data_IF_725722024454
#
_entry.id   IF_725722024454
#
_cell.length_a   1.000
_cell.length_b   1.000
_cell.length_c   1.000
_cell.angle_alpha   90.00
_cell.angle_beta   90.00
_cell.angle_gamma   90.00
#
_symmetry.space_group_name_H-M   'P 1'
#
loop_
_entity.id
_entity.type
_entity.pdbx_description
1 polymer ?
#
# COMPACT_ATOMS: atom_id res chain seq x y z
N UNK A 1 64.30 10.99 -21.43
CA UNK A 1 63.93 10.55 -20.13
C UNK A 1 63.02 9.85 -20.00
N UNK A 2 63.04 8.59 -19.43
CA UNK A 2 62.01 7.29 -18.83
C UNK A 2 61.81 7.55 -17.34
N UNK A 3 60.81 7.86 -17.25
CA UNK A 3 60.12 8.20 -15.70
C UNK A 3 60.56 6.81 -14.97
N UNK A 4 61.04 7.28 -13.84
CA UNK A 4 61.63 6.52 -12.60
C UNK A 4 60.38 5.65 -12.03
N UNK A 5 60.79 4.56 -11.74
CA UNK A 5 59.88 3.26 -11.13
C UNK A 5 58.67 3.98 -9.99
N UNK A 6 59.63 4.64 -9.56
CA UNK A 6 58.73 5.47 -8.25
C UNK A 6 57.59 6.79 -8.80
N UNK A 7 57.78 7.30 -10.12
CA UNK A 7 56.97 7.90 -10.57
C UNK A 7 56.03 7.73 -11.30
N UNK A 8 56.05 6.38 -11.85
CA UNK A 8 55.06 5.23 -12.46
C UNK A 8 54.05 4.92 -11.72
N UNK A 9 54.27 4.58 -10.20
CA UNK A 9 53.72 4.19 -9.30
C UNK A 9 52.65 5.04 -8.68
N UNK A 10 53.56 6.59 -8.35
CA UNK A 10 52.70 7.56 -8.25
C UNK A 10 51.72 7.92 -8.81
N UNK A 11 51.73 7.89 -9.99
CA UNK A 11 50.81 8.11 -11.35
C UNK A 11 49.76 6.77 -11.28
N UNK A 12 50.04 5.58 -10.74
CA UNK A 12 49.10 4.85 -10.69
C UNK A 12 47.90 4.80 -9.40
N UNK A 13 48.80 5.32 -8.91
CA UNK A 13 48.13 5.41 -7.39
C UNK A 13 46.46 6.82 -7.65
N UNK A 14 47.64 8.04 -7.96
CA UNK A 14 46.66 8.69 -8.28
C UNK A 14 45.15 8.73 -9.51
N UNK A 15 46.05 7.87 -10.22
CA UNK A 15 44.82 7.27 -11.14
C UNK A 15 43.73 6.38 -10.28
N UNK A 16 44.30 5.58 -9.20
CA UNK A 16 43.23 4.86 -8.67
C UNK A 16 42.49 5.44 -7.69
N UNK A 17 43.11 6.42 -6.91
CA UNK A 17 42.02 7.07 -5.82
C UNK A 17 41.61 8.27 -6.78
N UNK A 18 41.78 8.50 -8.10
CA UNK A 18 40.81 9.08 -8.73
C UNK A 18 39.38 8.34 -9.42
N UNK A 19 39.46 7.27 -9.28
CA UNK A 19 38.53 6.45 -8.95
C UNK A 19 37.55 5.60 -8.02
N UNK A 20 38.45 5.48 -7.08
CA UNK A 20 37.81 5.35 -5.91
C UNK A 20 37.66 6.21 -5.39
N UNK A 21 37.70 7.34 -5.07
CA UNK A 21 36.97 8.13 -4.25
C UNK A 21 35.47 8.70 -4.22
N UNK A 22 35.57 8.62 -5.60
CA UNK A 22 34.47 8.77 -6.32
C UNK A 22 33.01 7.78 -6.35
N UNK A 23 33.92 6.72 -6.35
CA UNK A 23 32.75 5.07 -6.26
C UNK A 23 32.65 4.91 -4.90
N UNK A 24 33.91 5.11 -3.91
CA UNK A 24 32.98 5.27 -2.47
C UNK A 24 32.15 6.53 -1.95
N UNK A 25 32.75 7.61 -2.46
CA UNK A 25 31.80 8.60 -2.80
C UNK A 25 30.18 8.29 -2.70
N UNK A 26 30.06 7.65 -3.92
CA UNK A 26 28.58 7.23 -4.84
C UNK A 26 28.12 6.24 -3.64
N UNK A 27 28.79 5.01 -3.15
CA UNK A 27 28.53 4.02 -2.23
C UNK A 27 27.91 4.32 -0.48
N UNK A 28 29.07 5.54 -0.23
CA UNK A 28 28.60 5.99 1.07
C UNK A 28 27.16 7.01 1.12
N UNK A 29 26.99 7.82 -0.11
CA UNK A 29 25.85 8.46 -0.63
C UNK A 29 24.86 7.81 -0.67
N UNK A 30 25.17 6.69 -1.65
CA UNK A 30 23.60 5.62 -2.14
C UNK A 30 23.01 5.78 -0.97
N UNK A 31 23.53 5.29 0.35
CA UNK A 31 22.56 4.84 1.81
C UNK A 31 21.85 6.02 2.11
N UNK A 32 21.84 7.21 1.76
CA UNK A 32 21.35 8.49 1.87
C UNK A 32 20.09 9.02 0.76
N UNK A 33 21.32 9.02 -0.18
CA UNK A 33 20.13 8.93 -1.61
C UNK A 33 19.03 7.99 -2.20
N UNK A 34 19.40 6.85 -2.29
CA UNK A 34 18.47 5.42 -2.41
C UNK A 34 17.26 6.18 -1.77
N UNK A 35 16.83 5.82 -0.91
CA UNK A 35 15.22 6.30 -0.61
C UNK A 35 15.05 8.27 -1.19
N UNK A 36 15.47 8.45 -0.95
CA UNK A 36 14.95 10.37 -2.03
C UNK A 36 14.89 9.59 -3.37
N UNK A 37 15.51 8.99 -4.25
CA UNK A 37 14.98 8.62 -5.27
C UNK A 37 14.01 7.72 -5.46
N UNK A 38 13.98 6.46 -4.47
CA UNK A 38 12.97 6.11 -4.76
C UNK A 38 11.40 6.22 -4.45
N UNK A 39 11.14 7.50 -3.15
CA UNK A 39 10.21 8.31 -3.46
C UNK A 39 10.30 9.46 -4.61
N UNK A 40 11.11 9.32 -5.37
CA UNK A 40 11.52 10.35 -6.81
C UNK A 40 10.37 9.20 -7.94
N UNK A 41 10.68 7.93 -7.90
CA UNK A 41 10.10 6.82 -8.52
C UNK A 41 8.81 6.90 -8.23
N UNK A 42 8.38 6.99 -6.92
CA UNK A 42 6.96 6.68 -6.51
C UNK A 42 6.15 8.04 -6.73
N UNK A 43 6.83 9.27 -7.06
CA UNK A 43 6.62 10.39 -6.86
C UNK A 43 6.17 10.42 -8.81
N UNK A 44 7.02 9.45 -9.55
CA UNK A 44 7.02 9.65 -11.32
C UNK A 44 5.73 8.61 -11.66
N UNK A 45 5.88 7.58 -10.89
CA UNK A 45 4.59 6.50 -10.66
C UNK A 45 2.90 7.32 -10.07
N UNK A 46 3.24 7.77 -9.57
CA UNK A 46 1.92 8.97 -8.61
C UNK A 46 1.37 9.75 -10.33
N UNK A 47 2.14 10.42 -10.83
CA UNK A 47 1.97 11.59 -11.60
C UNK A 47 1.58 11.06 -13.12
N UNK A 48 2.54 9.67 -13.36
CA UNK A 48 1.32 9.21 -14.63
C UNK A 48 0.28 8.86 -14.39
N UNK A 49 -0.54 7.88 -12.87
CA UNK A 49 -1.72 8.16 -12.78
C UNK A 49 -2.69 9.25 -12.78
N UNK A 50 -2.10 9.99 -12.48
CA UNK A 50 -2.71 11.41 -12.78
C UNK A 50 -3.02 12.21 -13.96
N UNK A 51 -1.93 11.68 -14.31
CA UNK A 51 -1.72 12.61 -15.55
C UNK A 51 -3.07 12.58 -16.61
N UNK A 52 -4.13 11.29 -17.29
CA UNK A 52 -5.06 11.60 -17.59
C UNK A 52 -6.00 12.37 -17.55
N UNK A 53 -6.20 12.60 -16.10
CA UNK A 53 -7.01 13.16 -14.91
C UNK A 53 -6.63 14.66 -15.97
N UNK A 54 -5.69 14.62 -15.29
CA UNK A 54 -5.23 16.56 -15.57
C UNK A 54 -5.18 16.58 -16.71
N UNK A 55 -4.55 16.08 -17.55
CA UNK A 55 -4.92 16.40 -19.40
C UNK A 55 -6.09 16.33 -20.05
N UNK A 56 -7.10 15.32 -19.16
CA UNK A 56 -8.51 15.83 -19.48
C UNK A 56 -9.20 17.07 -19.02
N UNK A 57 -8.69 17.58 -17.76
CA UNK A 57 -9.29 18.55 -16.98
C UNK A 57 -8.27 19.80 -18.00
N UNK A 58 -7.67 19.73 -18.27
CA UNK A 58 -6.21 20.98 -18.50
C UNK A 58 -7.27 21.51 -19.78
N UNK A 59 -7.76 20.13 -20.43
CA UNK A 59 -8.49 20.46 -21.92
C UNK A 59 -9.73 21.16 -21.42
N UNK A 60 -10.61 21.09 -20.08
CA UNK A 60 -11.70 21.74 -19.96
C UNK A 60 -11.30 23.09 -19.22
N UNK A 61 -10.30 23.67 -18.70
CA UNK A 61 -9.78 24.56 -18.32
C UNK A 61 -9.10 25.87 -19.34
N UNK A 62 -9.55 25.19 -20.62
CA UNK A 62 -8.92 26.19 -21.57
C UNK A 62 -7.13 26.47 -21.53
N UNK A 63 -6.45 25.10 -21.64
CA UNK A 63 -5.11 24.52 -21.32
C UNK A 63 -4.33 25.37 -20.38
N UNK A 64 -5.23 25.51 -19.53
CA UNK A 64 -4.39 26.09 -18.01
C UNK A 64 -4.17 25.12 -17.44
N UNK A 65 -2.94 24.40 -17.63
CA UNK A 65 -2.22 23.59 -16.53
C UNK A 65 -2.30 23.36 -15.38
N UNK A 66 -2.03 24.40 -14.49
CA UNK A 66 -2.13 25.00 -13.06
C UNK A 66 -3.13 24.39 -12.53
N UNK A 67 -4.46 25.37 -13.49
CA UNK A 67 -5.62 24.84 -13.02
C UNK A 67 -6.26 23.45 -12.69
N UNK A 68 -5.93 22.54 -13.68
CA UNK A 68 -6.25 21.16 -13.95
C UNK A 68 -5.42 20.42 -12.70
N UNK A 69 -4.26 20.62 -12.51
CA UNK A 69 -3.46 20.12 -11.29
C UNK A 69 -3.89 20.52 -10.05
N UNK A 70 -4.55 21.69 -9.79
CA UNK A 70 -4.61 22.45 -8.42
C UNK A 70 -6.34 21.73 -8.08
N UNK A 71 -7.09 21.38 -9.10
CA UNK A 71 -8.50 20.82 -9.31
C UNK A 71 -7.90 19.02 -9.08
N UNK A 72 -7.27 18.79 -9.28
CA UNK A 72 -7.34 16.78 -9.03
C UNK A 72 -6.92 16.78 -7.63
N UNK A 73 -5.10 17.80 -7.11
CA UNK A 73 -4.69 18.10 -5.42
C UNK A 73 -6.29 18.08 -4.87
N UNK A 74 -6.74 19.47 -4.67
CA UNK A 74 -7.78 19.79 -4.15
C UNK A 74 -9.26 18.47 -4.24
N UNK A 75 -9.30 17.88 -5.34
CA UNK A 75 -10.39 16.50 -5.12
C UNK A 75 -9.55 15.29 -4.66
N UNK A 76 -8.38 15.22 -4.60
CA UNK A 76 -7.63 14.23 -3.92
C UNK A 76 -7.42 15.15 -2.09
N UNK A 77 -7.19 15.87 -1.44
CA UNK A 77 -7.22 16.36 -0.05
C UNK A 77 -8.79 16.23 0.16
N UNK A 78 -9.72 16.75 -0.61
CA UNK A 78 -10.96 16.78 -0.22
C UNK A 78 -11.50 15.05 0.28
N UNK A 79 -11.07 14.17 -0.74
CA UNK A 79 -11.08 12.64 -0.22
C UNK A 79 -10.62 12.39 0.71
N UNK A 80 -9.22 12.76 1.22
CA UNK A 80 -8.68 12.14 2.24
C UNK A 80 -9.43 12.88 3.39
N UNK A 81 -9.15 14.28 3.78
CA UNK A 81 -10.16 15.21 4.55
C UNK A 81 -11.39 14.33 4.79
N UNK A 82 -12.14 14.04 3.79
CA UNK A 82 -13.88 13.60 3.79
C UNK A 82 -13.67 12.28 4.72
N UNK A 83 -12.28 11.96 4.32
CA UNK A 83 -12.54 10.09 4.85
C UNK A 83 -11.90 10.47 6.19
N UNK A 84 -10.84 10.73 6.39
CA UNK A 84 -10.33 11.71 8.07
C UNK A 84 -11.54 11.83 8.63
N UNK A 85 -12.39 12.40 8.35
CA UNK A 85 -13.03 13.27 8.91
C UNK A 85 -14.37 12.17 9.43
N UNK A 86 -14.88 11.46 8.44
CA UNK A 86 -16.10 10.81 8.80
C UNK A 86 -15.22 9.32 9.30
N UNK A 87 -14.31 8.71 9.19
CA UNK A 87 -13.70 7.96 10.36
C UNK A 87 -12.83 7.92 10.96
N UNK A 88 -12.57 9.44 11.24
CA UNK A 88 -11.84 9.65 12.85
C UNK A 88 -12.76 10.33 13.72
N UNK A 89 -14.28 10.71 13.34
CA UNK A 89 -14.84 10.59 13.99
C UNK A 89 -15.69 9.67 14.57
N UNK A 90 -15.66 8.70 13.97
CA UNK A 90 -16.38 7.16 14.21
C UNK A 90 -15.50 6.51 15.25
N UNK A 91 -14.15 6.51 14.70
CA UNK A 91 -12.90 5.57 15.47
C UNK A 91 -12.85 5.91 16.79
N UNK A 92 -12.88 7.77 16.92
CA UNK A 92 -12.41 8.31 18.28
C UNK A 92 -13.65 7.94 18.83
N UNK A 93 -14.92 7.88 18.95
CA UNK A 93 -16.24 7.85 19.34
C UNK A 93 -16.07 6.35 20.07
N UNK A 94 -15.81 5.51 19.00
CA UNK A 94 -15.41 4.14 19.40
C UNK A 94 -15.01 3.48 20.02
N UNK A 95 -13.47 4.44 20.11
CA UNK A 95 -12.13 4.01 20.78
C UNK A 95 -13.02 4.41 22.23
N UNK A 96 -13.80 5.26 22.45
CA UNK A 96 -14.54 6.28 23.89
C UNK A 96 -15.03 5.75 24.30
N UNK A 97 -15.81 4.99 23.65
CA UNK A 97 -17.45 3.88 24.19
C UNK A 97 -16.67 2.37 24.30
N UNK A 98 -15.26 2.19 23.51
CA UNK A 98 -14.34 1.00 24.18
C UNK A 98 -13.79 1.61 25.22
N UNK A 99 -13.06 2.15 25.19
CA UNK A 99 -12.71 2.83 27.20
C UNK A 99 -13.53 2.91 28.13
N UNK A 100 -14.65 3.44 27.93
CA UNK A 100 -15.86 3.40 29.14
C UNK A 100 -16.48 2.18 28.83
N UNK A 101 -17.08 1.39 27.77
CA UNK A 101 -17.27 0.01 28.55
C UNK A 101 -16.11 -1.01 28.99
N UNK A 102 -14.60 -0.93 28.65
CA UNK A 102 -13.85 -1.58 29.37
C UNK A 102 -13.76 -0.85 31.31
N UNK A 103 -13.92 0.28 31.19
CA UNK A 103 -14.03 1.28 32.61
C UNK A 103 -15.09 0.98 33.44
N UNK A 104 -16.67 0.56 32.68
CA UNK A 104 -17.68 0.85 33.13
C UNK A 104 -18.32 0.01 33.84
N UNK A 105 -18.85 -1.76 33.13
CA UNK A 105 -19.12 -2.56 33.33
C UNK A 105 -19.24 -3.50 32.11
N UNK A 106 -19.14 -5.09 32.31
CA UNK A 106 -19.22 -5.74 31.75
C UNK A 106 -17.78 -6.64 31.07
N UNK A 107 -16.77 -5.71 31.21
CA UNK A 107 -15.56 -7.15 31.01
C UNK A 107 -15.83 -8.65 31.32
N UNK A 108 -15.64 -8.67 32.50
CA UNK A 108 -16.33 -9.82 33.38
C UNK A 108 -17.54 -11.34 32.41
N UNK A 109 -18.78 -9.86 32.27
CA UNK A 109 -19.57 -10.36 31.73
C UNK A 109 -19.31 -11.15 30.07
N UNK A 110 -18.51 -10.10 29.12
CA UNK A 110 -18.34 -10.19 27.81
C UNK A 110 -17.33 -11.24 27.77
N UNK A 111 -16.27 -11.98 28.54
CA UNK A 111 -15.39 -12.80 28.33
C UNK A 111 -16.16 -13.80 29.08
N UNK A 112 -17.27 -14.19 30.03
CA UNK A 112 -17.65 -15.03 30.73
C UNK A 112 -18.67 -15.82 29.18
N UNK A 113 -19.23 -14.45 28.65
CA UNK A 113 -19.88 -14.77 27.26
C UNK A 113 -19.12 -15.83 26.11
N UNK A 114 -17.72 -15.09 26.06
CA UNK A 114 -16.98 -15.06 25.13
C UNK A 114 -16.26 -16.96 25.71
N UNK A 115 -16.24 -16.86 27.16
CA UNK A 115 -15.69 -18.15 27.35
C UNK A 115 -16.51 -19.39 27.52
N UNK A 116 -18.03 -18.89 27.32
CA UNK A 116 -19.11 -20.11 27.23
C UNK A 116 -19.04 -20.56 25.43
N UNK A 117 -19.27 -19.35 24.84
CA UNK A 117 -19.36 -19.83 23.49
C UNK A 117 -18.05 -20.80 22.83
N UNK A 118 -16.78 -20.28 23.40
CA UNK A 118 -15.64 -20.91 23.07
C UNK A 118 -15.19 -21.76 23.57
N UNK A 119 -15.78 -22.55 24.68
CA UNK A 119 -15.55 -24.11 25.04
C UNK A 119 -16.60 -24.70 24.16
N UNK A 120 -17.79 -24.41 23.77
CA UNK A 120 -18.37 -24.98 22.78
C UNK A 120 -17.95 -25.58 21.54
N UNK A 121 -16.85 -25.25 21.04
CA UNK A 121 -16.47 -25.33 20.08
C UNK A 121 -15.10 -25.70 19.93
N UNK A 122 -14.38 -25.73 21.30
CA UNK A 122 -12.79 -25.97 21.68
C UNK A 122 -13.10 -27.58 21.85
N UNK A 123 -12.37 -28.82 21.62
CA UNK A 123 -12.39 -30.20 21.95
C UNK A 123 -11.70 -30.21 23.38
N UNK A 124 -12.67 -31.11 24.07
CA UNK A 124 -12.28 -31.11 25.38
C UNK A 124 -11.01 -31.56 26.07
N UNK A 125 -9.85 -31.88 25.32
CA UNK A 125 -8.16 -31.86 25.24
C UNK A 125 -7.83 -30.35 25.36
N UNK A 126 -8.45 -29.70 24.69
CA UNK A 126 -7.41 -28.10 24.36
C UNK A 126 -8.52 -27.13 25.34
N UNK A 127 -9.31 -27.76 25.86
CA UNK A 127 -10.28 -26.46 27.08
C UNK A 127 -9.21 -26.00 28.16
N UNK A 128 -8.88 -26.86 28.88
CA UNK A 128 -7.67 -26.12 29.92
C UNK A 128 -7.21 -25.09 29.53
N UNK A 129 -6.30 -25.18 28.54
CA UNK A 129 -5.38 -24.35 27.91
C UNK A 129 -6.15 -22.92 27.39
N UNK A 130 -6.98 -22.87 27.14
CA UNK A 130 -8.34 -22.19 26.49
C UNK A 130 -8.60 -21.42 27.78
N UNK A 131 -9.18 -22.05 28.81
CA UNK A 131 -9.25 -21.54 30.46
C UNK A 131 -8.32 -20.63 30.65
N UNK A 132 -6.95 -21.17 31.27
CA UNK A 132 -5.85 -20.81 31.33
C UNK A 132 -5.53 -19.54 30.65
N UNK A 133 -5.81 -19.49 29.24
CA UNK A 133 -5.32 -18.07 28.07
C UNK A 133 -6.46 -16.81 28.87
N UNK A 134 -7.89 -17.62 28.37
CA UNK A 134 -8.77 -16.40 29.29
C UNK A 134 -9.00 -15.63 30.45
N UNK A 135 -8.48 -16.81 31.62
CA UNK A 135 -8.46 -16.19 33.01
C UNK A 135 -7.16 -15.15 32.71
N UNK A 136 -6.29 -15.24 32.22
CA UNK A 136 -4.90 -14.45 31.89
C UNK A 136 -5.36 -12.85 31.43
N UNK A 137 -6.62 -12.82 30.86
CA UNK A 137 -6.80 -11.98 30.51
C UNK A 137 -7.56 -10.94 31.40
N UNK A 138 -8.58 -11.86 32.37
CA UNK A 138 -9.41 -11.17 33.31
C UNK A 138 -8.07 -10.81 34.62
N UNK A 139 -7.61 -11.66 34.74
CA UNK A 139 -6.86 -11.56 35.81
C UNK A 139 -5.70 -10.13 35.57
N UNK A 140 -5.12 -10.11 34.60
CA UNK A 140 -4.34 -8.52 34.57
C UNK A 140 -4.88 -7.63 33.58
N UNK A 141 -6.02 -7.40 33.33
CA UNK A 141 -6.83 -5.85 32.36
C UNK A 141 -5.89 -5.13 32.15
N UNK A 142 -5.39 -4.00 33.48
CA UNK A 142 -4.16 -3.20 32.89
C UNK A 142 -2.97 -3.46 32.38
N UNK A 143 -2.35 -5.07 32.17
CA UNK A 143 -1.75 -5.37 31.54
C UNK A 143 -1.63 -5.46 30.07
N UNK A 144 -2.89 -6.00 29.63
CA UNK A 144 -3.45 -6.80 28.43
C UNK A 144 -4.04 -4.99 27.31
N UNK A 145 -4.29 -4.14 28.58
CA UNK A 145 -4.88 -2.85 27.69
C UNK A 145 -3.51 -1.92 27.76
N UNK A 146 -2.56 -2.11 28.52
CA UNK A 146 -1.01 -1.44 28.17
C UNK A 146 -0.53 -1.77 27.26
N UNK A 147 -0.41 -3.28 26.89
CA UNK A 147 0.24 -4.01 25.17
C UNK A 147 -0.98 -3.18 24.40
N UNK A 148 -1.89 -3.40 24.46
CA UNK A 148 -3.29 -3.11 23.42
C UNK A 148 -2.32 -1.25 22.91
N UNK A 149 -2.81 -0.43 24.19
CA UNK A 149 -2.51 0.58 23.94
C UNK A 149 -1.23 1.03 23.15
N UNK A 150 0.17 0.36 24.01
CA UNK A 150 1.33 0.44 23.38
C UNK A 150 1.56 -0.03 21.92
N UNK A 151 1.21 -0.80 21.70
CA UNK A 151 0.64 -1.37 19.74
C UNK A 151 0.06 -0.72 19.20
N UNK A 152 -1.21 -0.07 19.93
CA UNK A 152 -1.88 1.38 18.96
C UNK A 152 -1.16 2.44 18.95
N UNK A 153 -0.43 3.06 19.45
CA UNK A 153 0.42 3.97 19.69
C UNK A 153 1.30 3.62 18.27
N UNK A 154 2.32 2.57 18.80
CA UNK A 154 3.49 2.21 17.72
C UNK A 154 2.42 1.97 16.21
N UNK A 155 1.38 1.82 15.93
CA UNK A 155 0.90 1.58 14.67
C UNK A 155 0.60 3.45 14.40
N UNK A 156 0.34 4.47 15.41
CA UNK A 156 0.07 5.45 14.80
C UNK A 156 1.58 6.45 14.57
N UNK A 157 2.41 5.99 15.50
CA UNK A 157 4.22 6.66 14.89
C UNK A 157 3.88 5.64 13.89
N UNK A 158 4.09 4.75 13.00
CA UNK A 158 4.09 4.23 11.81
C UNK A 158 2.77 4.93 10.84
N UNK A 159 1.75 5.41 11.31
CA UNK A 159 0.92 5.89 10.41
C UNK A 159 1.68 7.23 10.15
N UNK A 160 1.79 7.97 11.12
CA UNK A 160 2.70 9.29 11.18
C UNK A 160 3.99 9.29 10.49
N UNK A 161 4.65 8.92 10.50
CA UNK A 161 5.73 8.64 8.94
C UNK A 161 5.27 8.42 7.76
N UNK A 162 4.37 7.60 7.68
CA UNK A 162 3.78 7.24 6.36
C UNK A 162 3.31 8.37 5.68
N UNK A 163 2.06 9.22 6.57
CA UNK A 163 2.09 10.28 6.05
C UNK A 163 3.02 11.19 5.79
N UNK A 164 3.93 11.57 6.57
CA UNK A 164 5.25 12.14 6.21
C UNK A 164 6.01 12.26 4.61
N UNK A 165 5.70 10.78 4.43
CA UNK A 165 6.56 9.93 3.48
C UNK A 165 5.54 10.20 2.16
N UNK A 166 4.56 10.06 2.25
CA UNK A 166 3.62 10.44 1.51
C UNK A 166 2.97 11.87 1.05
N UNK A 167 3.33 12.94 1.96
CA UNK A 167 3.29 14.51 2.08
C UNK A 167 4.36 14.53 0.54
N UNK A 168 5.94 13.98 0.68
CA UNK A 168 6.83 14.20 -0.12
C UNK A 168 6.35 13.72 -1.33
N UNK A 169 5.94 12.45 -1.43
CA UNK A 169 5.34 12.11 -2.43
C UNK A 169 4.82 12.78 -3.56
N UNK A 170 3.66 13.35 -2.75
CA UNK A 170 2.85 14.34 -3.22
C UNK A 170 3.10 15.67 -3.88
N UNK A 171 4.00 16.39 -2.95
CA UNK A 171 4.61 17.17 -3.51
C UNK A 171 5.67 16.95 -4.77
N UNK A 172 6.89 15.71 -4.67
CA UNK A 172 7.16 15.87 -6.03
C UNK A 172 6.37 15.36 -7.30
N UNK A 173 5.33 14.69 -7.23
CA UNK A 173 4.33 14.87 -7.74
C UNK A 173 3.97 15.83 -8.82
N UNK A 174 3.45 16.83 -7.64
CA UNK A 174 2.41 18.13 -8.11
C UNK A 174 3.64 18.60 -8.69
N UNK A 175 4.95 18.57 -8.85
CA UNK A 175 6.05 19.27 -9.39
C UNK A 175 5.87 19.07 -10.65
N UNK A 176 5.61 17.04 -10.74
CA UNK A 176 5.88 16.82 -11.81
C UNK A 176 4.90 16.67 -13.37
N UNK A 177 3.84 16.77 -12.46
CA UNK A 177 2.47 16.79 -12.80
C UNK A 177 2.58 18.56 -13.58
N UNK A 178 2.64 19.30 -12.87
CA UNK A 178 3.04 20.63 -13.18
C UNK A 178 3.86 20.62 -14.76
N UNK A 179 5.20 20.25 -14.43
CA UNK A 179 6.71 20.09 -15.49
C UNK A 179 6.59 19.07 -16.57
N UNK A 180 5.08 18.23 -16.22
CA UNK A 180 5.60 17.16 -17.14
C UNK A 180 6.05 16.92 -18.66
N UNK A 181 5.51 18.64 -19.35
CA UNK A 181 6.03 18.61 -20.63
C UNK A 181 7.68 19.25 -21.09
N UNK A 182 7.78 19.91 -19.72
CA UNK A 182 8.81 20.57 -19.86
C UNK A 182 10.08 19.31 -19.89
N UNK A 183 9.71 18.43 -18.94
CA UNK A 183 10.46 17.16 -18.41
C UNK A 183 10.10 16.27 -19.66
N UNK A 184 9.57 16.08 -20.21
CA UNK A 184 9.68 15.01 -21.70
C UNK A 184 10.25 16.31 -22.42
N UNK A 185 10.02 17.49 -22.81
CA UNK A 185 10.98 17.85 -23.83
C UNK A 185 12.35 17.80 -23.22
N UNK A 186 12.75 18.42 -22.24
CA UNK A 186 14.05 18.19 -21.96
C UNK A 186 14.75 16.57 -21.75
N UNK A 187 14.12 15.75 -21.12
CA UNK A 187 14.55 14.43 -20.95
C UNK A 187 14.89 13.93 -22.77
N UNK A 188 13.93 14.31 -24.13
CA UNK A 188 14.16 14.03 -25.20
C UNK A 188 14.80 14.43 -26.19
N UNK A 189 15.57 15.69 -25.46
CA UNK A 189 16.64 16.43 -25.56
C UNK A 189 17.96 15.91 -24.97
N UNK A 190 18.03 15.45 -24.32
CA UNK A 190 19.28 14.63 -23.60
C UNK A 190 19.77 13.55 -24.24
N UNK A 191 18.55 12.73 -24.91
CA UNK A 191 18.84 11.65 -25.75
C UNK A 191 19.78 12.09 -27.09
N UNK A 192 20.75 11.39 -27.02
CA UNK A 192 21.62 11.34 -28.26
C UNK A 192 20.53 10.27 -29.42
N UNK A 193 20.49 11.12 -30.65
CA UNK A 193 19.69 10.36 -31.96
C UNK A 193 19.86 9.20 -32.39
N UNK A 194 21.23 8.67 -32.16
CA UNK A 194 21.05 7.40 -32.43
C UNK A 194 20.16 6.15 -31.58
N UNK A 195 19.91 6.43 -30.01
CA UNK A 195 18.76 5.55 -29.25
C UNK A 195 17.93 6.38 -29.03
N UNK A 196 17.32 7.24 -29.87
CA UNK A 196 15.98 7.81 -29.45
C UNK A 196 15.10 7.17 -29.70
N UNK A 197 14.34 5.88 -30.52
CA UNK A 197 13.65 5.42 -31.24
C UNK A 197 13.45 4.31 -29.89
N UNK A 198 14.73 4.05 -29.51
CA UNK A 198 14.58 2.81 -28.83
C UNK A 198 14.63 3.45 -27.11
N UNK A 199 14.72 4.61 -26.69
CA UNK A 199 13.68 5.22 -25.44
C UNK A 199 12.82 5.46 -26.05
N UNK A 200 12.33 6.48 -27.24
CA UNK A 200 10.62 5.99 -26.96
C UNK A 200 9.99 4.80 -27.08
N UNK A 201 10.28 3.53 -27.53
CA UNK A 201 9.88 2.64 -27.49
C UNK A 201 9.69 2.24 -26.04
N UNK A 202 11.19 2.21 -25.18
CA UNK A 202 10.93 2.04 -24.04
C UNK A 202 10.32 2.82 -22.89
N UNK A 203 9.82 4.22 -23.07
CA UNK A 203 8.94 5.21 -22.49
C UNK A 203 7.40 4.54 -22.78
N UNK A 204 7.59 4.14 -23.45
CA UNK A 204 5.68 3.30 -24.12
C UNK A 204 5.46 2.59 -23.08
N UNK A 205 6.62 1.31 -23.52
CA UNK A 205 6.32 0.08 -22.75
C UNK A 205 5.68 -0.04 -21.41
N UNK A 206 6.66 1.23 -20.30
CA UNK A 206 7.10 1.85 -19.68
C UNK A 206 5.60 1.98 -19.20
N UNK A 207 4.78 3.20 -20.05
CA UNK A 207 3.45 3.72 -19.92
C UNK A 207 2.28 2.55 -19.57
N UNK A 208 2.30 1.82 -21.01
CA UNK A 208 1.74 1.13 -21.14
C UNK A 208 1.86 -0.44 -19.80
N UNK A 209 2.42 -0.42 -19.00
CA UNK A 209 2.44 -1.85 -18.18
C UNK A 209 2.05 -1.31 -16.43
N UNK A 210 2.67 0.16 -16.42
CA UNK A 210 2.36 1.09 -15.06
C UNK A 210 1.02 1.19 -15.44
N UNK A 211 0.30 1.55 -16.10
CA UNK A 211 -1.55 2.35 -16.57
C UNK A 211 -1.93 1.02 -16.71
N UNK A 212 -1.74 -0.04 -17.30
CA UNK A 212 -2.08 -1.35 -17.15
C UNK A 212 -2.85 -1.89 -16.19
N UNK A 213 -1.28 -1.87 -14.73
CA UNK A 213 -1.30 -2.22 -13.52
C UNK A 213 -2.18 -1.69 -12.67
N UNK A 214 -1.98 -0.16 -13.32
CA UNK A 214 -2.82 0.61 -12.13
C UNK A 214 -4.20 0.85 -12.09
N UNK A 215 -4.98 0.85 -13.18
CA UNK A 215 -6.25 0.56 -13.55
C UNK A 215 -6.74 -0.97 -13.44
N UNK A 216 -5.92 -1.85 -13.81
CA UNK A 216 -5.72 -3.11 -13.34
C UNK A 216 -6.51 -2.96 -11.46
N UNK A 217 -5.59 -2.64 -10.46
CA UNK A 217 -5.63 -2.45 -9.28
C UNK A 217 -6.52 -1.41 -9.08
N UNK A 218 -6.94 -0.40 -9.68
CA UNK A 218 -8.07 0.33 -9.12
C UNK A 218 -9.41 -0.46 -9.31
N UNK A 219 -9.30 -1.11 -10.69
CA UNK A 219 -11.04 -2.46 -10.66
C UNK A 219 -10.61 -3.53 -9.74
N UNK A 220 -9.52 -3.85 -8.97
CA UNK A 220 -9.44 -4.75 -7.70
C UNK A 220 -10.29 -4.54 -6.83
N UNK A 221 -9.67 -2.67 -5.80
CA UNK A 221 -9.86 -2.00 -5.04
C UNK A 221 -11.31 -1.78 -4.98
N UNK A 222 -11.75 -1.64 -6.34
CA UNK A 222 -13.90 -1.68 -6.33
C UNK A 222 -13.73 -2.77 -6.45
N UNK A 223 -14.06 -3.73 -7.03
CA UNK A 223 -14.08 -4.99 -6.71
C UNK A 223 -14.38 -5.26 -5.44
N UNK A 224 -13.14 -5.74 -4.69
CA UNK A 224 -13.05 -5.84 -2.88
C UNK A 224 -14.53 -5.07 -2.06
N UNK A 225 -13.88 -3.86 -2.68
CA UNK A 225 -14.54 -2.61 -1.11
C UNK A 225 -16.54 -2.71 -2.04
N UNK A 226 -16.60 -3.31 -3.39
CA UNK A 226 -18.41 -3.51 -3.69
C UNK A 226 -18.51 -4.83 -2.83
N UNK A 227 -18.11 -5.91 -3.17
CA UNK A 227 -18.06 -7.04 -2.46
C UNK A 227 -18.25 -7.58 -1.29
N UNK A 228 -17.32 -6.64 -0.13
CA UNK A 228 -17.09 -6.35 0.80
C UNK A 228 -18.50 -5.70 1.82
N UNK A 229 -18.84 -4.61 0.47
CA UNK A 229 -20.01 -4.09 1.30
C UNK A 229 -20.98 -4.76 1.40
N UNK A 230 -21.17 -5.27 0.16
CA UNK A 230 -22.54 -6.14 -0.12
C UNK A 230 -22.51 -7.70 0.74
N UNK A 231 -21.77 -8.38 1.21
CA UNK A 231 -21.30 -9.22 1.93
C UNK A 231 -21.84 -8.68 3.29
N UNK A 232 -21.10 -7.84 3.69
CA UNK A 232 -21.48 -7.33 5.18
C UNK A 232 -23.09 -6.57 5.44
N UNK A 233 -23.47 -6.13 4.26
CA UNK A 233 -24.69 -5.31 4.29
C UNK A 233 -26.13 -7.24 4.23
N UNK A 234 -25.38 -7.94 3.43
CA UNK A 234 -26.36 -9.12 3.58
C UNK A 234 -25.89 -9.76 4.99
N UNK A 235 -24.64 -9.95 5.41
CA UNK A 235 -24.53 -10.89 6.80
C UNK A 235 -25.64 -9.57 8.06
N UNK A 236 -25.28 -8.42 7.85
CA UNK A 236 -26.28 -7.52 8.79
C UNK A 236 -28.44 -7.65 8.76
N UNK A 237 -28.28 -7.54 7.02
CA UNK A 237 -29.97 -7.84 7.26
C UNK A 237 -30.33 -9.23 7.24
N UNK A 238 -29.42 -10.21 6.91
CA UNK A 238 -30.24 -11.66 6.90
C UNK A 238 -29.62 -12.50 7.82
N UNK A 239 -28.78 -12.24 8.41
CA UNK A 239 -27.93 -12.68 9.95
C UNK A 239 -28.41 -11.83 11.34
N UNK A 240 -29.62 -11.24 11.02
CA UNK A 240 -29.90 -10.50 12.34
C UNK A 240 -29.31 -9.46 13.14
N UNK A 241 -27.90 -9.28 12.76
CA UNK A 241 -26.71 -8.52 13.25
C UNK A 241 -26.72 -7.28 12.73
N UNK A 242 -26.42 -6.38 14.03
CA UNK A 242 -26.58 -4.86 13.53
C UNK A 242 -24.76 -4.69 13.37
N UNK A 243 -24.45 -4.57 11.98
CA UNK A 243 -22.71 -3.79 11.29
C UNK A 243 -23.26 -2.58 11.26
N UNK A 244 -23.46 -1.28 11.71
CA UNK A 244 -23.19 0.02 11.39
C UNK A 244 -21.69 0.14 10.84
N UNK A 245 -22.16 0.90 9.49
CA UNK A 245 -20.98 1.42 8.81
C UNK A 245 -20.31 0.40 7.61
N UNK A 246 -21.53 -0.89 7.44
CA UNK A 246 -20.39 -1.70 6.92
C UNK A 246 -20.81 -1.09 4.87
N UNK A 247 -20.65 0.16 5.17
CA UNK A 247 -20.63 0.64 3.44
C UNK A 247 -18.76 1.45 3.76
N UNK A 248 -18.58 1.77 4.88
CA UNK A 248 -17.55 2.39 5.00
C UNK A 248 -16.33 1.53 5.18
N UNK A 249 -17.11 0.26 6.06
CA UNK A 249 -15.99 -0.99 6.19
C UNK A 249 -15.30 -1.84 4.46
N UNK A 250 -16.99 -1.43 3.97
CA UNK A 250 -16.25 -2.04 2.25
C UNK A 250 -15.93 -1.13 1.51
N UNK A 251 -15.24 0.23 1.84
CA UNK A 251 -14.96 1.34 1.13
C UNK A 251 -13.08 1.24 2.01
N UNK A 252 -13.45 0.98 2.76
CA UNK A 252 -12.14 0.59 3.84
C UNK A 252 -11.20 -0.73 2.96
N UNK A 253 -11.91 -1.64 3.05
CA UNK A 253 -11.73 -2.66 2.73
C UNK A 253 -11.17 -3.16 0.92
N UNK A 254 -11.80 -1.91 0.33
CA UNK A 254 -11.68 -2.03 -1.42
C UNK A 254 -10.01 -0.95 -1.33
N UNK A 255 -10.10 0.29 -0.56
CA UNK A 255 -8.52 0.95 -0.51
C UNK A 255 -7.71 0.66 -0.42
N UNK A 256 -7.37 -0.66 1.29
CA UNK A 256 -6.84 -0.87 1.53
C UNK A 256 -5.98 -2.26 0.35
N UNK A 257 -6.90 -2.70 -0.50
CA UNK A 257 -6.72 -3.42 -1.70
C UNK A 257 -5.97 -2.57 -2.76
N UNK A 258 -5.77 -1.75 -2.26
CA UNK A 258 -4.86 -0.82 -3.41
C UNK A 258 -3.50 -1.44 -3.03
N UNK A 259 -3.10 -2.06 -1.98
CA UNK A 259 -2.14 -2.84 -2.11
C UNK A 259 -2.38 -4.31 -1.96
N UNK A 260 -2.20 -5.32 -2.73
CA UNK A 260 -2.40 -6.36 -3.21
C UNK A 260 -2.58 -6.96 -2.01
N UNK A 261 -3.41 -8.38 -1.97
CA UNK A 261 -4.11 -8.78 -0.54
C UNK A 261 -4.50 -8.19 0.42
N UNK A 262 -4.33 -7.31 0.56
CA UNK A 262 -4.15 -6.34 2.25
C UNK A 262 -5.55 -6.24 2.64
N UNK A 263 -6.71 -6.14 1.01
CA UNK A 263 -7.74 -5.51 1.61
C UNK A 263 -8.98 -5.86 2.41
N UNK A 264 -8.68 -6.79 1.94
CA UNK A 264 -10.09 -7.91 2.53
C UNK A 264 -9.45 -8.00 4.69
N UNK A 265 -8.39 -8.56 4.45
CA UNK A 265 -7.67 -8.32 5.99
C UNK A 265 -8.20 -7.55 6.50
N UNK A 266 -7.87 -6.08 5.46
CA UNK A 266 -7.72 -4.47 6.77
C UNK A 266 -9.48 -3.86 7.04
N UNK A 267 -10.19 -4.83 6.20
CA UNK A 267 -11.68 -4.78 5.40
C UNK A 267 -12.36 -5.73 7.45
N UNK A 268 -11.73 -6.81 7.74
CA UNK A 268 -12.14 -8.23 8.60
C UNK A 268 -12.03 -7.47 9.90
N UNK A 269 -10.77 -7.03 9.96
CA UNK A 269 -10.60 -6.46 11.45
C UNK A 269 -11.43 -5.04 12.34
N UNK A 270 -12.19 -4.57 11.53
CA UNK A 270 -13.15 -3.16 11.72
C UNK A 270 -14.25 -3.76 11.72
N UNK A 271 -14.82 -4.70 10.86
CA UNK A 271 -15.74 -5.25 10.76
C UNK A 271 -16.27 -6.47 12.26
N UNK A 272 -15.22 -6.79 12.23
CA UNK A 272 -15.05 -7.66 14.27
C UNK A 272 -15.55 -6.93 14.90
N UNK A 273 -14.55 -5.67 15.13
CA UNK A 273 -14.47 -4.89 15.97
C UNK A 273 -15.88 -4.13 15.95
N UNK A 274 -16.28 -3.57 15.00
CA UNK A 274 -17.96 -3.07 15.37
C UNK A 274 -18.68 -4.04 15.54
N UNK A 275 -19.08 -5.56 15.27
CA UNK A 275 -19.69 -6.78 15.84
C UNK A 275 -19.78 -6.46 17.04
N UNK A 276 -18.97 -6.90 17.87
CA UNK A 276 -18.13 -6.79 19.22
C UNK A 276 -18.55 -5.70 19.72
N UNK A 277 -18.53 -4.50 19.07
CA UNK A 277 -18.24 -3.22 20.15
C UNK A 277 -20.28 -2.54 19.80
N UNK A 278 -20.93 -3.17 18.82
CA UNK A 278 -23.05 -3.06 19.03
C UNK A 278 -23.54 -3.75 19.52
N UNK A 279 -24.60 -3.48 20.58
CA UNK A 279 -25.13 -4.43 21.10
C UNK A 279 -26.19 -4.97 20.01
N UNK A 280 -25.59 -6.45 19.98
CA UNK A 280 -26.55 -7.30 19.25
C UNK A 280 -27.80 -7.61 19.88
N UNK A 281 -28.64 -8.03 18.81
CA UNK A 281 -30.20 -8.29 19.21
C UNK A 281 -30.04 -9.67 20.10
N UNK A 282 -29.45 -10.45 19.43
CA UNK A 282 -29.33 -11.80 19.96
C UNK A 282 -27.98 -12.07 20.89
N UNK A 283 -27.33 -11.16 21.04
CA UNK A 283 -26.33 -11.30 21.95
C UNK A 283 -24.42 -11.41 20.83
N UNK A 284 -23.94 -11.32 21.48
CA UNK A 284 -22.46 -12.33 20.31
C UNK A 284 -22.18 -13.20 20.17
N UNK A 285 -21.76 -13.81 19.01
CA UNK A 285 -22.01 -15.16 18.64
C UNK A 285 -20.29 -15.23 18.28
N UNK A 286 -19.56 -16.84 18.48
CA UNK A 286 -18.55 -16.95 17.75
C UNK A 286 -18.96 -17.34 16.41
N UNK A 287 -19.88 -18.62 16.05
CA UNK A 287 -20.46 -18.12 14.89
C UNK A 287 -20.68 -17.17 14.13
N UNK A 288 -21.06 -16.08 14.62
CA UNK A 288 -21.36 -15.06 14.18
C UNK A 288 -20.02 -14.38 13.13
N UNK A 289 -19.00 -14.40 14.14
CA UNK A 289 -17.57 -13.79 13.73
C UNK A 289 -17.06 -14.93 12.44
N UNK A 290 -17.14 -16.29 12.57
CA UNK A 290 -16.70 -17.19 11.61
C UNK A 290 -17.32 -16.83 10.29
N UNK A 291 -18.85 -16.74 10.62
CA UNK A 291 -19.32 -16.12 9.25
C UNK A 291 -18.65 -14.79 8.07
N UNK A 292 -18.29 -13.99 9.42
CA UNK A 292 -17.17 -12.70 9.10
C UNK A 292 -16.51 -12.76 8.47
N UNK A 293 -15.45 -13.73 9.12
CA UNK A 293 -14.35 -13.80 8.80
C UNK A 293 -14.24 -15.26 7.32
N UNK A 294 -15.26 -15.67 7.13
CA UNK A 294 -15.53 -16.90 6.09
C UNK A 294 -15.90 -15.38 4.98
N UNK A 295 -16.92 -14.77 5.18
CA UNK A 295 -17.39 -13.85 4.08
C UNK A 295 -15.71 -13.03 3.41
N UNK A 296 -15.18 -12.54 4.24
CA UNK A 296 -13.55 -12.09 3.93
C UNK A 296 -12.82 -12.81 2.90
N UNK A 297 -12.85 -14.22 3.35
CA UNK A 297 -11.98 -15.24 3.02
C UNK A 297 -12.42 -15.91 1.71
N UNK A 298 -13.62 -15.69 1.76
CA UNK A 298 -14.73 -15.72 0.29
C UNK A 298 -14.37 -14.76 -0.61
N UNK A 299 -14.30 -12.98 0.08
CA UNK A 299 -13.67 -11.99 -1.00
C UNK A 299 -12.04 -12.12 -1.44
N UNK A 300 -11.42 -12.58 -0.57
CA UNK A 300 -10.31 -12.76 -0.93
C UNK A 300 -10.11 -13.72 -1.95
N UNK A 301 -10.57 -14.81 -2.06
CA UNK A 301 -10.40 -16.05 -3.09
C UNK A 301 -10.97 -15.22 -4.32
N UNK A 302 -12.49 -14.78 -4.11
CA UNK A 302 -12.94 -14.47 -5.76
C UNK A 302 -11.70 -13.13 -6.11
N UNK A 303 -10.54 -12.22 -5.37
CA UNK A 303 -10.07 -11.49 -5.62
C UNK A 303 -9.07 -12.31 -6.35
N UNK A 304 -8.55 -13.17 -5.08
CA UNK A 304 -7.62 -14.21 -5.79
C UNK A 304 -7.54 -15.23 -6.84
N UNK A 305 -8.42 -15.53 -7.58
CA UNK A 305 -8.68 -16.42 -8.41
C UNK A 305 -9.50 -15.83 -9.96
N UNK A 306 -10.01 -14.63 -9.62
CA UNK A 306 -10.16 -14.03 -10.76
C UNK A 306 -9.99 -12.29 -11.01
N UNK A 307 -9.59 -11.61 -10.23
CA UNK A 307 -9.22 -10.26 -10.69
C UNK A 307 -8.01 -10.44 -10.61
N UNK A 308 -6.94 -10.96 -9.38
CA UNK A 308 -5.39 -10.57 -9.41
C UNK A 308 -4.93 -11.23 -10.89
N UNK A 309 -5.52 -12.54 -11.22
CA UNK A 309 -4.58 -12.89 -12.67
C UNK A 309 -5.00 -11.82 -13.54
N UNK A 310 -6.04 -11.13 -13.83
CA UNK A 310 -6.50 -10.25 -14.99
C UNK A 310 -5.11 -9.30 -15.16
N UNK A 311 -5.28 -8.27 -13.54
CA UNK A 311 -4.43 -7.33 -13.45
C UNK A 311 -2.98 -8.03 -13.53
N UNK A 312 -2.58 -8.76 -13.33
CA UNK A 312 -1.63 -9.75 -13.49
C UNK A 312 -1.01 -9.70 -15.27
N UNK A 313 -2.08 -10.58 -15.96
CA UNK A 313 -2.03 -10.70 -17.46
C UNK A 313 -2.06 -9.85 -17.82
N UNK A 314 -2.22 -8.02 -17.43
CA UNK A 314 -2.15 -7.02 -18.12
C UNK A 314 -0.50 -6.18 -17.81
N UNK A 315 -0.25 -6.79 -16.95
CA UNK A 315 1.21 -6.25 -16.14
C UNK A 315 2.24 -7.15 -16.75
N UNK A 316 2.25 -7.59 -18.02
CA UNK A 316 3.56 -8.13 -18.82
C UNK A 316 4.52 -9.16 -17.65
N UNK A 317 3.43 -10.12 -17.94
CA UNK A 317 4.07 -11.75 -18.16
C UNK A 317 4.79 -12.04 -16.16
N UNK A 318 4.25 -11.28 -15.25
CA UNK A 318 5.07 -11.46 -14.52
C UNK A 318 4.16 -12.65 -13.63
N UNK A 319 5.07 -13.60 -13.32
CA UNK A 319 5.06 -15.03 -12.58
C UNK A 319 3.79 -14.34 -11.05
N UNK A 320 3.09 -15.30 -10.48
CA UNK A 320 2.23 -14.69 -9.35
C UNK A 320 3.02 -14.48 -8.10
N UNK A 321 4.70 -15.23 -7.95
CA UNK A 321 5.31 -15.87 -6.96
C UNK A 321 6.35 -14.40 -6.61
N UNK A 322 6.53 -13.70 -7.79
CA UNK A 322 7.54 -12.81 -8.14
C UNK A 322 7.08 -11.79 -7.43
N UNK A 323 5.44 -11.43 -7.77
CA UNK A 323 4.50 -10.37 -7.45
C UNK A 323 4.61 -10.34 -5.81
N UNK A 324 4.66 -11.57 -4.79
CA UNK A 324 4.05 -11.68 -3.47
C UNK A 324 5.54 -11.46 -3.10
N UNK A 325 6.91 -11.57 -3.95
CA UNK A 325 8.45 -11.23 -3.41
C UNK A 325 8.70 -9.93 -3.41
N UNK A 326 8.40 -9.06 -4.53
CA UNK A 326 8.37 -7.62 -4.79
C UNK A 326 7.72 -7.09 -3.73
N UNK A 327 6.48 -7.48 -3.20
CA UNK A 327 5.32 -6.95 -2.41
C UNK A 327 6.19 -6.98 -1.41
N UNK A 328 7.09 -8.18 -0.35
CA UNK A 328 7.49 -8.10 0.62
C UNK A 328 8.34 -7.23 0.63
N UNK A 329 9.46 -6.85 -0.01
CA UNK A 329 10.54 -6.70 -0.83
C UNK A 329 10.11 -4.97 -0.03
N UNK A 330 9.30 -4.73 -1.28
CA UNK A 330 8.89 -3.04 -1.00
C UNK A 330 8.47 -2.52 0.36
N UNK A 331 7.23 -3.62 1.01
CA UNK A 331 7.28 -3.66 2.24
C UNK A 331 8.26 -3.85 3.73
N UNK A 332 8.98 -4.05 3.59
CA UNK A 332 10.47 -4.11 3.80
C UNK A 332 11.14 -2.46 4.24
N UNK A 333 10.96 -2.03 2.57
CA UNK A 333 12.19 -1.12 2.43
C UNK A 333 11.19 0.93 3.19
N UNK A 334 9.69 0.11 2.65
CA UNK A 334 9.30 1.59 2.65
C UNK A 334 7.76 1.65 3.41
N UNK A 335 7.45 0.44 3.85
CA UNK A 335 6.27 -0.10 4.62
C UNK A 335 4.99 -0.15 3.65
N UNK A 336 3.91 0.44 3.60
CA UNK A 336 3.01 -0.25 3.27
C UNK A 336 3.24 0.72 1.94
N UNK A 337 3.26 2.17 1.75
CA UNK A 337 4.01 2.70 0.22
C UNK A 337 4.67 1.80 -0.64
N UNK A 338 5.82 1.47 0.68
CA UNK A 338 6.26 0.75 -1.00
C UNK A 338 5.96 -1.00 -1.37
N UNK A 339 4.66 -1.75 -0.63
CA UNK A 339 3.78 -2.32 -0.85
C UNK A 339 3.55 -2.15 -2.27
N UNK A 340 2.63 -1.15 -2.27
CA UNK A 340 1.74 -0.19 -3.33
C UNK A 340 2.45 -0.25 -4.14
N UNK A 341 3.79 0.61 -4.28
CA UNK A 341 4.45 0.73 -5.51
C UNK A 341 5.54 -0.45 -5.90
N UNK A 342 5.83 -1.22 -5.12
CA UNK A 342 6.48 -2.49 -5.84
C UNK A 342 6.60 -2.96 -7.24
N UNK A 343 5.53 -3.49 -7.56
CA UNK A 343 5.07 -4.12 -8.35
C UNK A 343 4.88 -3.29 -9.70
N UNK A 344 4.94 -1.78 -9.80
CA UNK A 344 4.68 -0.92 -11.18
C UNK A 344 6.24 -0.15 -11.28
N UNK A 345 7.69 -0.55 -10.11
CA UNK A 345 8.87 -0.18 -9.84
C UNK A 345 8.98 -1.61 -10.57
N UNK A 346 9.12 -2.71 -9.88
CA UNK A 346 9.53 -4.06 -10.13
C UNK A 346 9.52 -4.03 -12.16
N UNK A 347 7.89 -3.79 -12.47
CA UNK A 347 7.69 -3.89 -13.52
C UNK A 347 8.57 -3.13 -14.97
N UNK A 348 8.34 -1.42 -14.21
CA UNK A 348 9.86 -0.79 -14.87
C UNK A 348 11.00 -0.83 -15.30
N UNK A 349 11.68 -1.98 -14.22
CA UNK A 349 13.00 -2.38 -14.06
C UNK A 349 12.94 -3.21 -15.04
N UNK A 350 11.79 -4.49 -14.87
CA UNK A 350 11.70 -5.31 -15.66
C UNK A 350 12.15 -5.11 -17.28
N UNK A 351 11.68 -4.21 -17.67
CA UNK A 351 10.97 -3.22 -18.73
C UNK A 351 12.13 -2.59 -19.45
N UNK A 352 13.22 -1.69 -18.53
CA UNK A 352 14.19 -0.91 -18.83
C UNK A 352 15.17 -2.08 -19.15
N UNK A 353 15.79 -3.05 -18.22
CA UNK A 353 16.46 -3.95 -18.06
C UNK A 353 16.12 -4.93 -19.25
N UNK A 354 14.99 -5.28 -20.02
CA UNK A 354 14.77 -6.19 -21.22
C UNK A 354 15.50 -5.21 -22.35
N UNK A 355 15.08 -3.95 -22.69
CA UNK A 355 14.71 -3.18 -23.54
C UNK A 355 16.25 -2.88 -23.90
N UNK A 356 17.27 -2.51 -22.47
CA UNK A 356 18.48 -1.75 -22.94
C UNK A 356 19.28 -3.26 -22.91
N UNK A 357 19.05 -4.27 -22.58
CA UNK A 357 19.60 -5.69 -23.22
C UNK A 357 19.61 -6.19 -24.81
N UNK A 358 18.24 -5.56 -25.21
CA UNK A 358 17.88 -5.52 -26.58
C UNK A 358 18.89 -4.85 -27.38
N UNK A 359 18.92 -3.67 -27.00
CA UNK A 359 19.80 -2.20 -27.19
C UNK A 359 20.99 -2.90 -27.52
N UNK A 360 21.59 -2.72 -26.13
CA UNK A 360 23.01 -3.71 -26.42
C UNK A 360 23.28 -4.57 -27.52
N UNK A 361 22.67 -5.47 -27.76
CA UNK A 361 22.65 -6.65 -28.82
C UNK A 361 22.28 -6.43 -29.76
N UNK A 362 21.40 -5.14 -30.25
CA UNK A 362 21.08 -4.87 -31.76
C UNK A 362 21.93 -3.74 -31.78
N UNK A 363 22.66 -2.81 -31.21
CA UNK A 363 23.50 -2.18 -31.80
C UNK A 363 25.17 -2.29 -31.69
N UNK A 364 25.51 -3.97 -31.27
CA UNK A 364 26.54 -4.39 -31.42
C UNK A 364 27.38 -3.95 -30.32
N UNK A 365 27.20 -3.03 -29.52
CA UNK A 365 28.00 -2.85 -28.02
C UNK A 365 28.35 -4.06 -26.93
N UNK A 366 27.65 -5.09 -27.28
CA UNK A 366 27.83 -6.24 -26.93
C UNK A 366 27.83 -7.56 -27.90
#
# INVERSE_FOLDING_TARGET
MAATPARRLIQALMRGSQIIFPLAAVILLWRHVAPILLLLVLALLLASIFSPLVNWLETRFGGRRLLAVLAVYATIILIIVGTVYILGGTLIEQANTLVSSFQGKNLEELINNLKESVLAFVPQSLRPKVDTYLLSIVEEPPAFLSNLAGSLAGIVFKLADMVGKLVLVLVFAFILLLESRNFKVAFVRAVPNAYFEMILNLLEKIHKQVSGYLRGQGMAALTVGVLSTIGLFLISQFGGVAIPYFVIIGMLAGLANLIPFIGPFVGMVPAIGVYLMTSQPAGISLAMIAVIIGMFLFVQAIDNFFVSPKIMSASVGMHPLVVIVVIMIGGSLMGPLGMLFAVPTFGVLKVTLSEVLWGLKAYRIL
#
